data_IF_717600286297
#
_entry.id   IF_717600286297
#
_cell.length_a   1.000
_cell.length_b   1.000
_cell.length_c   1.000
_cell.angle_alpha   90.00
_cell.angle_beta   90.00
_cell.angle_gamma   90.00
#
_symmetry.space_group_name_H-M   'P 1'
#
loop_
_entity.id
_entity.type
_entity.pdbx_description
1 polymer ?
#
# COMPACT_ATOMS: atom_id res chain seq x y z
N UNK A 1 -42.67 57.59 35.79
CA UNK A 1 -44.00 57.22 34.66
C UNK A 1 -43.61 57.88 33.26
N UNK A 2 -42.91 56.73 32.96
CA UNK A 2 -42.93 55.13 32.12
C UNK A 2 -44.39 55.61 30.99
N UNK A 3 -43.90 54.95 29.75
CA UNK A 3 -45.16 54.14 28.51
C UNK A 3 -44.62 55.56 27.72
N UNK A 4 -44.36 55.52 26.38
CA UNK A 4 -44.39 54.67 25.25
C UNK A 4 -43.67 54.34 24.59
N UNK A 5 -43.64 53.08 23.89
CA UNK A 5 -43.19 52.63 22.99
C UNK A 5 -42.05 52.68 21.81
N UNK A 6 -41.36 52.41 21.43
CA UNK A 6 -40.99 51.11 21.10
C UNK A 6 -41.66 51.29 19.59
N UNK A 7 -41.14 51.66 18.78
CA UNK A 7 -41.34 51.57 17.27
C UNK A 7 -40.77 52.58 16.49
N UNK A 8 -39.42 52.73 15.92
CA UNK A 8 -39.02 53.26 15.21
C UNK A 8 -37.29 52.78 14.88
N UNK A 9 -36.84 51.52 15.48
CA UNK A 9 -35.88 50.66 14.83
C UNK A 9 -36.31 50.38 13.43
N UNK A 10 -36.68 51.36 12.54
CA UNK A 10 -36.46 50.86 11.29
C UNK A 10 -35.34 51.36 10.60
N UNK A 11 -35.17 49.80 10.75
CA UNK A 11 -33.52 49.39 9.71
C UNK A 11 -33.32 50.54 9.08
N UNK A 12 -32.41 50.84 8.90
CA UNK A 12 -31.62 51.24 7.47
C UNK A 12 -30.00 50.45 7.50
N UNK A 13 -29.42 51.01 6.72
CA UNK A 13 -29.03 49.55 5.07
C UNK A 13 -28.01 48.66 6.01
N UNK A 14 -27.65 48.99 6.93
CA UNK A 14 -26.44 48.32 7.77
C UNK A 14 -26.58 46.77 8.18
N UNK A 15 -27.54 46.70 8.41
CA UNK A 15 -28.40 45.55 8.36
C UNK A 15 -28.03 44.30 7.26
N UNK A 16 -28.48 45.24 5.79
CA UNK A 16 -28.08 44.99 4.90
C UNK A 16 -26.72 43.95 3.74
N UNK A 17 -25.75 44.46 5.12
CA UNK A 17 -24.38 44.33 4.68
C UNK A 17 -24.00 42.89 5.42
N UNK A 18 -25.25 42.00 5.96
CA UNK A 18 -24.83 40.46 6.70
C UNK A 18 -25.30 39.67 5.43
N UNK A 19 -25.94 40.07 4.16
CA UNK A 19 -26.40 39.24 3.18
C UNK A 19 -25.73 39.38 1.24
N UNK A 20 -24.12 39.32 1.43
CA UNK A 20 -23.15 39.09 0.39
C UNK A 20 -21.67 38.62 0.98
N UNK A 21 -21.37 38.08 1.62
CA UNK A 21 -20.26 37.17 1.38
C UNK A 21 -20.01 36.17 1.58
N UNK A 22 -21.38 35.66 0.76
CA UNK A 22 -20.89 34.40 0.08
C UNK A 22 -19.77 34.94 -1.28
N UNK A 23 -18.70 35.19 -0.73
CA UNK A 23 -17.46 35.72 -1.97
C UNK A 23 -17.74 34.25 -2.50
N UNK A 24 -18.38 34.07 -3.70
CA UNK A 24 -18.16 32.76 -4.57
C UNK A 24 -17.37 33.56 -5.46
N UNK A 25 -15.69 32.81 -5.21
CA UNK A 25 -14.46 33.20 -5.97
C UNK A 25 -14.81 32.37 -7.50
N UNK A 26 -15.10 33.71 -8.03
CA UNK A 26 -15.02 33.00 -9.48
C UNK A 26 -13.29 32.49 -10.13
N UNK A 27 -13.01 33.12 -9.50
CA UNK A 27 -11.50 32.45 -9.98
C UNK A 27 -10.86 30.75 -8.78
N UNK A 28 -11.81 30.48 -8.02
CA UNK A 28 -11.89 29.44 -7.13
C UNK A 28 -12.53 28.17 -8.21
N UNK A 29 -12.84 28.71 -9.35
CA UNK A 29 -13.49 27.86 -10.36
C UNK A 29 -12.56 27.51 -11.35
N UNK A 30 -11.46 28.41 -11.61
CA UNK A 30 -10.50 27.93 -12.63
C UNK A 30 -8.96 27.55 -11.79
N UNK A 31 -9.28 26.40 -10.92
CA UNK A 31 -8.32 25.61 -10.31
C UNK A 31 -8.30 24.11 -10.76
N UNK A 32 -7.44 23.94 -12.40
CA UNK A 32 -7.36 22.84 -12.71
C UNK A 32 -6.16 21.99 -11.97
N UNK A 33 -6.04 22.54 -11.26
CA UNK A 33 -5.26 21.33 -9.91
C UNK A 33 -6.30 20.18 -9.54
N UNK A 34 -6.97 20.18 -9.25
CA UNK A 34 -8.15 18.81 -9.27
C UNK A 34 -8.50 17.88 -10.06
N UNK A 35 -8.05 16.70 -10.33
CA UNK A 35 -8.26 15.18 -10.95
C UNK A 35 -7.08 15.28 -12.24
N UNK A 36 -5.93 15.22 -11.66
CA UNK A 36 -5.15 14.51 -11.87
C UNK A 36 -4.78 13.26 -10.46
N UNK A 37 -6.16 12.47 -10.20
CA UNK A 37 -5.95 11.12 -9.62
C UNK A 37 -5.13 10.37 -10.22
N UNK A 38 -3.86 10.33 -10.05
CA UNK A 38 -2.55 9.34 -10.13
C UNK A 38 -2.91 8.28 -9.74
N UNK A 39 -4.24 7.29 -10.29
CA UNK A 39 -4.52 5.91 -9.58
C UNK A 39 -3.73 4.88 -10.46
N UNK A 40 -2.77 4.17 -9.86
CA UNK A 40 -1.77 3.53 -10.56
C UNK A 40 -2.48 2.97 -11.05
N UNK A 41 -2.74 2.58 -12.60
CA UNK A 41 -3.37 1.72 -13.64
C UNK A 41 -3.68 0.79 -12.91
N UNK A 42 -5.26 0.40 -12.32
CA UNK A 42 -5.78 -1.25 -12.34
C UNK A 42 -5.23 -2.38 -13.07
N UNK A 43 -4.86 -2.37 -14.59
CA UNK A 43 -3.77 -3.41 -15.44
C UNK A 43 -2.61 -3.44 -14.47
N UNK A 44 -1.78 -3.14 -13.93
CA UNK A 44 -0.69 -3.56 -12.88
C UNK A 44 -0.71 -4.30 -12.58
N UNK A 45 -1.72 -4.33 -11.30
CA UNK A 45 -2.62 -5.31 -10.09
C UNK A 45 -3.21 -6.61 -11.24
N UNK A 46 -3.89 -6.38 -12.32
CA UNK A 46 -4.38 -7.54 -12.60
C UNK A 46 -2.99 -8.57 -12.98
N UNK A 47 -2.24 -7.95 -14.36
CA UNK A 47 -0.91 -9.05 -14.31
C UNK A 47 -0.25 -9.13 -13.29
N UNK A 48 0.34 -9.01 -12.38
CA UNK A 48 0.90 -8.93 -11.12
C UNK A 48 -0.28 -10.29 -10.22
N UNK A 49 -1.53 -10.34 -10.13
CA UNK A 49 -2.31 -11.27 -9.86
C UNK A 49 -2.10 -12.45 -10.88
N UNK A 50 -2.07 -12.80 -12.12
CA UNK A 50 -1.62 -13.74 -12.90
C UNK A 50 -0.08 -14.33 -12.87
N UNK A 51 0.54 -13.72 -12.78
CA UNK A 51 2.10 -14.01 -12.55
C UNK A 51 1.77 -14.67 -10.51
N UNK A 52 1.59 -14.50 -9.85
CA UNK A 52 1.02 -14.73 -8.96
C UNK A 52 0.24 -16.25 -8.95
N UNK A 53 -0.82 -16.15 -9.61
CA UNK A 53 -1.66 -17.19 -10.14
C UNK A 53 -0.86 -18.30 -11.25
N UNK A 54 0.08 -17.90 -11.63
CA UNK A 54 1.17 -18.81 -12.63
C UNK A 54 2.12 -19.43 -11.57
N UNK A 55 2.83 -18.68 -10.64
CA UNK A 55 3.59 -19.23 -9.51
C UNK A 55 3.12 -20.16 -8.47
N UNK A 56 1.75 -19.94 -8.15
CA UNK A 56 0.75 -21.01 -7.22
C UNK A 56 0.59 -22.15 -8.11
N UNK A 57 0.17 -22.33 -9.29
CA UNK A 57 -0.13 -23.32 -10.37
C UNK A 57 1.87 -24.22 -10.10
N UNK A 58 2.09 -23.82 -10.63
CA UNK A 58 3.68 -24.13 -10.25
C UNK A 58 4.33 -24.98 -9.19
N UNK A 59 3.88 -24.22 -8.02
CA UNK A 59 3.91 -24.93 -6.83
C UNK A 59 2.95 -25.72 -6.43
N UNK A 60 2.07 -26.07 -6.74
CA UNK A 60 1.01 -27.28 -6.49
C UNK A 60 1.46 -28.48 -7.87
N UNK A 61 1.85 -27.89 -9.01
CA UNK A 61 2.28 -29.31 -9.88
C UNK A 61 3.41 -29.40 -9.80
N UNK A 62 4.61 -28.94 -9.30
CA UNK A 62 5.98 -29.32 -8.59
C UNK A 62 5.45 -29.80 -7.46
N UNK A 63 4.73 -29.87 -6.37
CA UNK A 63 4.22 -30.72 -5.59
C UNK A 63 3.19 -31.72 -5.57
N UNK A 64 3.04 -31.91 -6.70
CA UNK A 64 2.64 -33.44 -7.32
C UNK A 64 3.14 -34.46 -8.08
N UNK A 65 4.99 -33.60 -8.35
CA UNK A 65 5.80 -34.78 -9.15
C UNK A 65 6.45 -35.22 -7.88
N UNK A 66 6.29 -36.59 -7.44
CA UNK A 66 7.04 -37.15 -6.14
C UNK A 66 8.63 -37.48 -7.18
N UNK A 67 9.53 -36.75 -7.14
CA UNK A 67 10.73 -36.29 -7.04
C UNK A 67 11.94 -37.06 -5.96
N UNK A 68 10.86 -37.74 -4.93
CA UNK A 68 12.08 -38.19 -3.59
C UNK A 68 12.25 -36.81 -2.82
N UNK A 69 13.71 -37.28 -2.37
CA UNK A 69 14.22 -36.49 -1.67
C UNK A 69 15.02 -35.12 -2.08
N UNK A 70 14.62 -34.73 -3.89
CA UNK A 70 14.35 -33.40 -4.08
C UNK A 70 13.43 -32.93 -4.20
N UNK A 71 12.25 -33.31 -3.92
CA UNK A 71 11.13 -32.19 -3.59
C UNK A 71 10.86 -31.17 -2.90
N UNK A 72 11.75 -31.14 -1.39
CA UNK A 72 11.70 -30.16 -0.90
C UNK A 72 12.62 -28.90 -1.24
N UNK A 73 14.02 -29.14 -2.18
CA UNK A 73 15.02 -28.23 -2.61
C UNK A 73 13.86 -27.88 -3.60
N UNK A 74 13.11 -28.35 -4.44
CA UNK A 74 13.08 -27.54 -5.62
C UNK A 74 11.57 -27.15 -5.42
N UNK A 75 10.97 -27.35 -4.31
CA UNK A 75 9.60 -26.80 -3.98
C UNK A 75 9.89 -25.46 -3.00
N UNK A 76 11.12 -25.18 -2.65
CA UNK A 76 11.82 -23.84 -1.79
C UNK A 76 12.34 -23.20 -2.65
N UNK A 77 13.12 -23.68 -4.11
CA UNK A 77 13.55 -23.17 -4.83
C UNK A 77 12.06 -22.17 -5.61
N UNK A 78 10.76 -22.94 -6.10
CA UNK A 78 10.09 -22.19 -6.83
C UNK A 78 9.27 -21.05 -5.32
N UNK A 79 9.01 -21.55 -4.10
CA UNK A 79 8.93 -20.62 -3.44
C UNK A 79 9.47 -19.24 -2.99
N UNK A 80 10.74 -19.43 -3.18
CA UNK A 80 11.67 -18.26 -3.05
C UNK A 80 11.54 -17.34 -4.58
N UNK A 81 11.44 -17.91 -5.39
CA UNK A 81 11.14 -17.43 -6.63
C UNK A 81 9.86 -16.78 -6.71
N UNK A 82 9.12 -17.41 -6.63
CA UNK A 82 6.94 -16.61 -5.74
C UNK A 82 7.66 -15.38 -4.97
N UNK A 83 8.25 -15.58 -3.64
CA UNK A 83 8.63 -14.22 -2.80
C UNK A 83 9.46 -13.43 -3.16
N UNK A 84 10.31 -13.14 -4.39
CA UNK A 84 11.01 -12.39 -4.96
C UNK A 84 9.75 -11.44 -6.08
N UNK A 85 9.04 -12.55 -6.82
CA UNK A 85 7.76 -11.17 -7.51
C UNK A 85 6.65 -10.95 -6.31
N UNK A 86 6.63 -11.24 -5.73
CA UNK A 86 5.62 -10.41 -4.36
C UNK A 86 6.64 -9.86 -3.82
N UNK A 87 7.79 -9.11 -3.60
CA UNK A 87 8.31 -8.07 -3.06
C UNK A 87 8.62 -7.12 -4.46
N UNK A 88 8.69 -7.51 -5.52
CA UNK A 88 9.25 -6.59 -6.95
C UNK A 88 7.88 -6.02 -7.23
N UNK A 89 6.67 -6.19 -7.54
CA UNK A 89 5.41 -6.11 -7.67
C UNK A 89 4.24 -6.15 -6.78
N UNK A 90 3.82 -6.64 -5.37
CA UNK A 90 2.99 -6.27 -4.84
C UNK A 90 3.62 -4.96 -3.37
N UNK A 91 4.70 -5.25 -2.96
CA UNK A 91 5.42 -4.20 -2.64
C UNK A 91 5.69 -3.26 -3.25
N UNK A 92 5.54 -2.53 -4.48
CA UNK A 92 5.54 -1.68 -5.10
C UNK A 92 6.84 -1.08 -5.03
N UNK A 93 8.10 -2.29 -5.04
CA UNK A 93 9.33 -1.41 -4.54
C UNK A 93 9.89 -1.13 -5.84
N UNK A 94 9.78 -1.43 -7.26
CA UNK A 94 9.75 -1.08 -8.24
C UNK A 94 9.61 0.49 -8.68
N UNK A 95 8.52 0.88 -8.24
CA UNK A 95 7.97 1.65 -8.77
C UNK A 95 7.79 3.13 -7.91
N UNK A 96 8.39 3.06 -6.06
CA UNK A 96 8.09 3.74 -5.03
C UNK A 96 10.16 4.88 -4.98
N UNK A 97 9.32 5.43 -4.08
CA UNK A 97 10.44 6.37 -3.92
C UNK A 97 12.03 5.53 -3.56
N UNK A 98 13.44 6.06 -3.83
CA UNK A 98 14.38 5.52 -3.15
C UNK A 98 14.53 5.10 -1.64
N UNK A 99 14.01 6.09 -0.99
CA UNK A 99 13.80 5.80 0.20
C UNK A 99 12.82 4.37 0.82
N UNK A 100 11.70 4.23 0.42
CA UNK A 100 10.80 3.16 0.51
C UNK A 100 11.48 1.70 0.02
N UNK A 101 12.18 1.75 -1.07
CA UNK A 101 13.12 1.36 -1.78
C UNK A 101 14.39 0.35 -0.25
N UNK A 102 15.21 1.36 0.35
CA UNK A 102 15.88 1.25 0.90
C UNK A 102 15.44 0.24 2.60
N UNK A 103 13.98 0.54 2.81
CA UNK A 103 14.01 0.52 4.04
C UNK A 103 13.36 -1.03 3.63
N UNK A 104 12.80 -1.27 2.75
CA UNK A 104 12.01 -2.81 2.11
C UNK A 104 13.27 -3.78 2.11
N UNK A 105 14.42 -2.94 1.51
CA UNK A 105 15.72 -4.02 1.71
C UNK A 105 16.30 -4.23 2.72
N UNK A 106 15.97 -3.21 4.01
CA UNK A 106 16.51 -3.44 4.98
C UNK A 106 16.10 -4.25 5.76
N UNK A 107 14.36 -3.71 5.66
CA UNK A 107 13.32 -4.89 6.44
C UNK A 107 13.82 -6.45 5.98
N UNK A 108 13.58 -6.62 4.45
CA UNK A 108 13.85 -7.95 3.95
C UNK A 108 15.93 -8.49 4.51
N UNK A 109 16.60 -7.75 4.71
CA UNK A 109 17.83 -7.73 4.99
C UNK A 109 17.69 -8.20 6.51
N UNK A 110 16.76 -8.00 7.42
CA UNK A 110 16.43 -8.36 8.59
C UNK A 110 16.15 -9.44 8.87
N UNK A 111 14.88 -9.71 7.94
CA UNK A 111 14.24 -11.08 8.08
C UNK A 111 14.95 -12.04 7.52
N UNK A 112 16.08 -12.04 6.73
CA UNK A 112 16.78 -13.07 6.38
C UNK A 112 17.85 -13.61 7.54
N UNK A 113 18.70 -12.32 7.83
CA UNK A 113 19.33 -12.59 9.10
C UNK A 113 18.36 -13.57 10.24
N UNK A 114 17.10 -12.96 10.53
CA UNK A 114 16.80 -13.74 11.56
C UNK A 114 15.81 -15.42 11.37
N UNK A 115 15.89 -15.31 9.55
CA UNK A 115 15.74 -16.64 9.45
C UNK A 115 16.81 -17.79 9.38
N UNK A 116 17.97 -17.24 8.86
CA UNK A 116 19.06 -18.42 8.78
C UNK A 116 19.64 -18.42 10.63
N UNK A 117 19.41 -17.01 11.34
CA UNK A 117 20.01 -17.60 12.61
C UNK A 117 19.05 -18.65 13.17
N UNK A 118 18.07 -18.50 13.01
CA UNK A 118 16.86 -19.29 13.54
C UNK A 118 17.45 -20.50 12.95
N UNK A 119 17.51 -20.95 11.45
CA UNK A 119 17.82 -22.59 11.05
C UNK A 119 19.08 -22.69 11.25
N UNK A 120 20.28 -21.78 11.50
CA UNK A 120 21.60 -22.56 12.36
C UNK A 120 21.12 -22.76 13.96
N UNK A 121 20.72 -21.93 14.64
CA UNK A 121 19.93 -22.87 15.99
C UNK A 121 19.93 -24.24 15.98
N UNK A 122 18.17 -24.45 14.90
CA UNK A 122 17.83 -25.62 14.97
C UNK A 122 18.99 -26.77 14.37
N UNK A 123 20.01 -26.41 13.33
CA UNK A 123 20.55 -26.95 13.00
C UNK A 123 22.03 -27.19 14.09
N UNK A 124 22.19 -26.79 14.62
CA UNK A 124 23.47 -26.91 16.06
C UNK A 124 22.61 -27.17 16.98
N UNK A 125 21.61 -26.97 16.87
CA UNK A 125 20.43 -28.02 18.56
C UNK A 125 21.01 -29.63 18.21
N UNK A 126 20.25 -29.69 16.69
CA UNK A 126 19.95 -31.35 16.26
C UNK A 126 21.40 -32.02 16.02
N UNK A 127 22.44 -30.85 15.74
CA UNK A 127 24.27 -31.50 16.09
C UNK A 127 24.73 -31.87 16.86
N UNK A 128 24.37 -33.82 17.21
CA UNK A 128 24.27 -34.26 17.95
C UNK A 128 23.31 -35.25 18.81
N UNK A 129 22.15 -35.29 17.75
CA UNK A 129 21.28 -36.15 18.04
C UNK A 129 21.27 -37.03 17.14
N UNK A 130 22.61 -37.38 16.62
CA UNK A 130 22.40 -38.66 15.24
C UNK A 130 23.52 -39.56 15.98
#
# INVERSE_FOLDING_TARGET
MSDHQATSQNLTPVDAQHHNLDVHDPDNVTNPEHIAHHIVSPAVYGMIFGVLMLGTLLTVGASMVNLGPFNAPIAIGIAVTKAVFVVLFFMHVKYSSRLVKLTVAAGFFTFLILVFMSLLDYVSRAWGLW
#
